data_IF_830893632955
#
_entry.id   IF_830893632955
#
_cell.length_a   1.000
_cell.length_b   1.000
_cell.length_c   1.000
_cell.angle_alpha   90.00
_cell.angle_beta   90.00
_cell.angle_gamma   90.00
#
_symmetry.space_group_name_H-M   'P 1'
#
loop_
_entity.id
_entity.type
_entity.pdbx_description
1 polymer ?
#
# COMPACT_ATOMS: atom_id res chain seq x y z
N UNK A 1 -1.90 -15.52 8.48
CA UNK A 1 -2.74 -15.45 7.37
C UNK A 1 -2.12 -15.09 6.35
N UNK A 2 -2.22 -15.31 5.17
CA UNK A 2 -1.60 -14.32 4.07
C UNK A 2 -2.19 -13.25 3.99
N UNK A 3 -1.82 -12.02 3.65
CA UNK A 3 -2.32 -11.43 3.03
C UNK A 3 -2.26 -10.67 1.93
N UNK A 4 -3.60 -10.52 0.74
CA UNK A 4 -3.20 -10.52 -0.67
C UNK A 4 -3.66 -9.00 -1.06
N UNK A 5 -2.84 -7.99 -2.35
CA UNK A 5 -3.16 -7.20 -2.54
C UNK A 5 -4.66 -6.70 -2.73
N UNK A 6 -5.10 -5.62 -2.62
CA UNK A 6 -7.00 -5.37 -2.73
C UNK A 6 -6.78 -4.74 -4.14
N UNK A 7 -5.41 -4.30 -4.75
CA UNK A 7 -5.50 -3.81 -6.32
C UNK A 7 -5.08 -4.76 -7.21
N UNK A 8 -4.43 -5.80 -7.31
CA UNK A 8 -3.62 -6.86 -8.43
C UNK A 8 -3.87 -8.21 -7.69
N UNK A 9 -4.65 -8.32 -6.30
CA UNK A 9 -4.65 -9.87 -5.72
C UNK A 9 -3.30 -10.67 -5.56
N UNK A 10 -2.08 -10.23 -6.19
CA UNK A 10 -0.65 -10.76 -5.53
C UNK A 10 -0.69 -11.12 -3.92
N UNK A 11 0.18 -11.77 -3.26
CA UNK A 11 -0.01 -12.02 -2.34
C UNK A 11 1.63 -10.82 -1.55
N UNK A 12 0.80 -10.83 -0.53
CA UNK A 12 1.46 -9.40 0.46
C UNK A 12 2.33 -9.90 1.50
N UNK A 13 3.76 -9.47 1.94
CA UNK A 13 4.59 -9.76 2.98
C UNK A 13 3.72 -9.14 4.14
N UNK A 14 3.67 -10.03 5.13
CA UNK A 14 2.85 -9.59 6.73
C UNK A 14 3.48 -7.85 6.73
N UNK A 15 4.90 -7.56 6.19
CA UNK A 15 5.37 -6.17 7.40
C UNK A 15 5.72 -5.49 5.92
N UNK A 16 5.08 -5.76 4.65
CA UNK A 16 5.28 -4.52 3.41
C UNK A 16 4.45 -3.29 3.96
N UNK A 17 4.74 -2.19 3.45
CA UNK A 17 3.90 -0.92 3.24
C UNK A 17 3.49 -1.06 1.75
N UNK A 18 3.70 -1.54 1.27
CA UNK A 18 3.71 -1.37 -0.22
C UNK A 18 3.57 -2.93 -1.07
N UNK A 19 3.13 -2.93 -1.63
CA UNK A 19 2.60 -3.90 -2.80
C UNK A 19 4.16 -3.93 -4.00
N UNK A 20 4.51 -5.07 -3.92
CA UNK A 20 6.29 -5.43 -4.84
C UNK A 20 5.74 -5.11 -5.96
N UNK A 21 4.87 -5.85 -6.46
CA UNK A 21 3.96 -5.65 -7.88
C UNK A 21 3.74 -4.55 -8.43
N UNK A 22 2.85 -3.93 -8.07
CA UNK A 22 1.66 -2.69 -8.75
C UNK A 22 1.88 -1.49 -8.02
N UNK A 23 2.63 -1.60 -6.53
CA UNK A 23 3.36 -0.17 -6.33
C UNK A 23 1.96 0.22 -5.57
N UNK A 24 1.06 -0.47 -5.08
CA UNK A 24 -0.24 -0.18 -3.82
C UNK A 24 -0.06 -0.02 -2.43
N UNK A 25 0.04 0.88 -2.13
CA UNK A 25 0.39 1.26 -0.74
C UNK A 25 -0.75 0.42 0.34
N UNK A 26 -0.11 -0.25 1.39
CA UNK A 26 -0.88 -1.07 2.32
C UNK A 26 -0.99 -0.48 3.45
N UNK A 27 -2.47 0.01 3.84
CA UNK A 27 -2.24 0.26 5.04
C UNK A 27 -2.12 -1.14 6.73
N UNK A 28 -1.25 -0.40 6.58
CA UNK A 28 -0.52 -1.50 7.93
C UNK A 28 -1.30 -0.60 9.15
N UNK A 29 -2.07 -1.09 10.22
CA UNK A 29 -2.89 -0.51 10.83
C UNK A 29 -2.31 -0.10 11.86
N UNK A 30 -1.54 1.53 11.66
CA UNK A 30 -1.07 2.74 12.36
C UNK A 30 -2.28 3.43 11.48
N UNK A 31 -2.41 4.50 12.20
CA UNK A 31 -3.56 5.17 11.99
C UNK A 31 -3.48 6.11 11.00
N UNK A 32 -4.30 6.30 9.75
CA UNK A 32 -4.57 6.56 8.63
C UNK A 32 -3.28 8.07 8.21
N UNK A 33 -2.23 8.14 8.02
CA UNK A 33 -1.34 9.28 7.39
C UNK A 33 -1.85 9.03 5.82
N UNK A 34 -2.78 9.73 5.49
CA UNK A 34 -2.94 10.04 3.69
C UNK A 34 -1.25 10.50 3.71
N UNK A 35 -0.59 10.03 3.15
CA UNK A 35 0.69 10.53 1.94
C UNK A 35 -0.56 10.17 0.46
N UNK A 36 -1.06 11.15 -0.08
CA UNK A 36 -1.76 10.94 -1.15
C UNK A 36 -0.74 12.17 -1.60
N UNK A 37 0.08 12.01 -2.73
CA UNK A 37 1.10 12.23 -3.14
C UNK A 37 1.29 14.54 -3.80
N UNK A 38 1.47 15.06 -3.33
CA UNK A 38 1.81 16.50 -3.95
C UNK A 38 0.91 17.36 -4.42
N UNK A 39 0.58 18.10 -4.32
CA UNK A 39 -0.60 19.27 -5.22
C UNK A 39 0.64 19.18 -6.46
N UNK A 40 0.31 18.85 -7.58
CA UNK A 40 0.53 18.85 -8.81
C UNK A 40 0.33 20.57 -9.29
N UNK A 41 1.43 21.70 -9.07
CA UNK A 41 1.54 22.55 -9.53
C UNK A 41 2.56 23.29 -9.07
N UNK A 42 3.74 22.93 -10.00
CA UNK A 42 5.01 23.50 -10.61
C UNK A 42 5.24 23.85 -12.17
#
# INVERSE_FOLDING_TARGET
MAKFCAQCGNKLVPDSKFCNICGAIIPVAAPANTYQGAPANV
#
